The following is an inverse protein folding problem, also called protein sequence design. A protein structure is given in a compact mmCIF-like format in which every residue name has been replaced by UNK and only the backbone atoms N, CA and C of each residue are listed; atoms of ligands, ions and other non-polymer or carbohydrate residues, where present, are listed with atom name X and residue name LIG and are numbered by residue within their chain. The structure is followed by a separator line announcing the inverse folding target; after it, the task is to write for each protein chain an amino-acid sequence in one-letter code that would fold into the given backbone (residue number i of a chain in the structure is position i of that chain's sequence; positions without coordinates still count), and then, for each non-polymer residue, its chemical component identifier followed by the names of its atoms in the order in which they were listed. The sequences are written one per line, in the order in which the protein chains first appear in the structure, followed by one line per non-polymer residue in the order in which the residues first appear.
data_IF_240593310503
#
_entry.id   IF_240593310503
#
_cell.length_a   1.000
_cell.length_b   1.000
_cell.length_c   1.000
_cell.angle_alpha   90.00
_cell.angle_beta   90.00
_cell.angle_gamma   90.00
#
_symmetry.space_group_name_H-M   'P 1'
#
loop_
_entity.id
_entity.type
_entity.pdbx_description
1 polymer ?
#
# COMPACT_ATOMS: atom_id res chain seq x y z
N UNK A 1 2.16 15.90 6.60
CA UNK A 1 0.93 15.76 7.42
C UNK A 1 0.81 15.38 8.82
N UNK A 2 -0.17 15.82 10.02
CA UNK A 2 -0.24 14.85 10.91
C UNK A 2 -1.85 13.71 11.27
N UNK A 3 -1.41 12.48 11.12
CA UNK A 3 -2.32 11.86 11.34
C UNK A 3 -2.91 11.89 12.49
N UNK A 4 -3.68 11.42 13.75
CA UNK A 4 -4.11 11.38 14.62
C UNK A 4 -4.19 10.25 15.25
N UNK A 5 -3.30 9.41 16.01
CA UNK A 5 -3.64 7.43 16.31
C UNK A 5 -4.71 7.35 17.98
N UNK A 6 -4.25 8.48 19.23
CA UNK A 6 -5.14 7.97 19.83
C UNK A 6 -4.47 9.51 20.98
N UNK A 7 -4.93 9.83 22.07
CA UNK A 7 -4.24 10.65 22.91
C UNK A 7 -3.18 10.54 22.93
N UNK A 8 -2.80 11.48 22.47
CA UNK A 8 -0.95 12.31 22.68
C UNK A 8 -0.38 11.56 22.19
N UNK A 9 -0.73 11.08 21.26
CA UNK A 9 0.11 10.17 19.73
C UNK A 9 -0.28 10.77 18.37
N UNK A 10 0.27 11.40 17.46
CA UNK A 10 0.20 12.16 16.11
C UNK A 10 1.40 10.88 15.71
N UNK A 11 1.19 10.34 14.18
CA UNK A 11 1.66 10.02 13.26
C UNK A 11 2.78 11.74 12.39
N UNK A 12 3.51 11.41 12.18
CA UNK A 12 4.33 12.83 11.15
C UNK A 12 4.23 11.82 9.73
N UNK A 13 2.82 11.91 8.81
CA UNK A 13 3.26 11.54 7.92
C UNK A 13 4.15 11.77 6.56
N UNK A 14 5.05 12.93 6.90
CA UNK A 14 6.15 13.11 6.06
C UNK A 14 7.54 12.21 6.47
N UNK A 15 7.35 11.63 7.95
CA UNK A 15 8.62 11.15 8.46
C UNK A 15 8.76 9.77 8.83
N UNK A 16 7.39 9.26 7.68
CA UNK A 16 6.87 7.78 7.69
C UNK A 16 6.93 7.10 6.28
N UNK A 17 7.90 5.93 5.97
CA UNK A 17 7.61 5.43 4.71
C UNK A 17 6.98 4.47 4.63
N UNK A 18 6.40 3.42 5.44
CA UNK A 18 6.02 2.21 5.60
C UNK A 18 4.84 1.98 7.37
N UNK A 19 4.36 1.23 6.95
CA UNK A 19 3.21 1.31 8.55
C UNK A 19 2.59 -0.23 8.05
N UNK A 20 3.25 -0.87 9.25
CA UNK A 20 2.30 -2.11 8.96
C UNK A 20 1.46 -2.59 10.49
N UNK A 21 0.12 -3.02 9.94
CA UNK A 21 -0.66 -3.49 11.37
C UNK A 21 -1.12 -5.09 11.19
N UNK A 22 -0.33 -5.56 12.88
CA UNK A 22 -0.33 -6.50 13.10
C UNK A 22 -1.06 -6.92 13.96
N UNK A 23 -1.73 -8.51 14.83
CA UNK A 23 -2.35 -8.49 15.25
C UNK A 23 -3.55 -10.20 15.27
N UNK A 24 -4.06 -10.76 15.64
CA UNK A 24 -4.55 -11.48 16.11
C UNK A 24 -6.18 -11.59 15.19
N UNK A 25 -7.09 -12.18 14.65
CA UNK A 25 -8.73 -12.16 14.19
C UNK A 25 -9.14 -11.87 15.44
N UNK A 26 -10.12 -10.50 14.48
CA UNK A 26 -10.72 -9.86 16.10
C UNK A 26 -10.38 -8.83 16.84
N UNK A 27 -8.88 -8.55 16.27
CA UNK A 27 -8.37 -7.53 17.24
C UNK A 27 -8.52 -6.02 17.04
N UNK A 28 -9.43 -5.51 15.87
CA UNK A 28 -9.38 -4.43 15.12
C UNK A 28 -8.39 -4.04 14.20
N UNK A 29 -8.08 -5.02 13.44
CA UNK A 29 -6.74 -4.65 12.01
C UNK A 29 -7.51 -3.97 11.64
N UNK A 30 -8.81 -4.23 10.81
CA UNK A 30 -9.42 -3.83 9.76
C UNK A 30 -10.31 -2.86 9.96
N UNK A 31 -10.48 -2.23 11.43
CA UNK A 31 -10.59 -1.60 11.76
C UNK A 31 -9.97 -0.27 11.51
N UNK A 32 -8.69 -0.42 12.28
CA UNK A 32 -7.57 0.68 12.47
C UNK A 32 -7.19 0.90 10.65
N UNK A 33 -6.99 -0.29 9.59
CA UNK A 33 -7.05 0.17 8.56
C UNK A 33 -8.16 0.87 7.72
N UNK A 34 -9.21 0.69 7.94
CA UNK A 34 -10.29 1.85 7.54
C UNK A 34 -10.12 2.59 8.40
N UNK A 35 -9.83 2.54 9.56
CA UNK A 35 -9.34 4.58 9.66
C UNK A 35 -8.47 5.26 9.26
N UNK A 36 -7.09 4.48 9.27
CA UNK A 36 -6.29 4.86 8.52
C UNK A 36 -6.31 5.34 7.20
N UNK A 37 -7.14 4.55 6.19
CA UNK A 37 -8.02 4.56 4.85
C UNK A 37 -8.81 6.26 4.54
N UNK A 38 -9.58 6.36 6.26
CA UNK A 38 -9.91 7.41 6.04
C UNK A 38 -9.41 8.70 6.38
N UNK A 39 -8.22 8.52 6.92
CA UNK A 39 -7.07 9.51 6.96
C UNK A 39 -6.56 10.12 6.47
N UNK A 40 -5.98 9.11 5.34
CA UNK A 40 -4.93 9.18 4.10
C UNK A 40 -5.64 9.37 2.76
N UNK A 41 -7.16 9.65 2.93
CA UNK A 41 -7.77 10.07 1.24
C UNK A 41 -7.96 11.07 1.25
N UNK A 42 -7.54 12.08 2.45
CA UNK A 42 -7.64 13.38 1.61
C UNK A 42 -5.57 14.01 1.26
N UNK A 43 -4.74 13.49 1.80
CA UNK A 43 -3.71 13.41 1.82
C UNK A 43 -3.07 12.87 0.72
N UNK A 44 -3.30 11.75 0.50
CA UNK A 44 -2.38 11.11 -0.67
C UNK A 44 -3.26 10.21 -1.29
N UNK A 45 -3.16 9.85 -2.66
CA UNK A 45 -3.37 8.90 -3.87
C UNK A 45 -3.23 7.62 -3.29
N UNK A 46 -4.43 6.85 -3.52
CA UNK A 46 -4.54 5.18 -2.90
C UNK A 46 -4.65 4.28 -3.66
N UNK A 47 -3.54 3.38 -3.75
CA UNK A 47 -3.92 2.50 -4.29
C UNK A 47 -3.87 1.34 -3.11
N UNK A 48 -5.28 0.16 -3.38
CA UNK A 48 -5.62 -0.43 -2.44
C UNK A 48 -5.70 -1.92 -3.33
N UNK A 49 -4.98 -2.79 -2.21
CA UNK A 49 -5.25 -4.73 -2.51
C UNK A 49 -5.82 -5.04 -1.71
N UNK A 50 -6.73 -5.90 -2.02
CA UNK A 50 -7.43 -6.61 -0.80
C UNK A 50 -7.78 -7.68 -1.68
N UNK A 51 -7.11 -9.12 -0.51
CA UNK A 51 -7.45 -10.77 -1.12
C UNK A 51 -8.28 -10.92 -0.74
N UNK A 52 -9.29 -10.62 0.26
CA UNK A 52 -10.66 -10.75 0.90
C UNK A 52 -11.72 -10.77 0.05
N UNK A 53 -11.78 -8.93 -0.56
CA UNK A 53 -12.53 -8.31 -0.87
C UNK A 53 -13.61 -7.96 -0.04
N UNK A 54 -13.17 -7.43 1.12
CA UNK A 54 -14.10 -7.44 2.46
C UNK A 54 -13.95 -5.61 2.43
N UNK A 55 -13.80 -5.38 3.98
CA UNK A 55 -13.97 -3.97 4.77
C UNK A 55 -13.59 -2.93 4.01
N UNK A 56 -11.75 -3.16 3.47
CA UNK A 56 -11.22 -2.13 2.50
C UNK A 56 -11.37 -1.91 1.34
N UNK A 57 -12.42 -2.95 0.92
CA UNK A 57 -13.06 -2.39 -0.44
C UNK A 57 -14.15 -1.92 -0.59
N UNK A 58 -15.21 -2.56 0.26
CA UNK A 58 -16.21 -1.84 0.81
C UNK A 58 -15.92 -0.21 0.55
N UNK A 59 -14.98 0.11 1.72
CA UNK A 59 -14.57 1.45 2.07
C UNK A 59 -14.23 2.29 0.58
N UNK A 60 -12.98 1.24 -0.14
CA UNK A 60 -12.85 1.68 -1.48
C UNK A 60 -13.95 2.60 -2.80
N UNK A 61 -14.72 1.41 -2.35
CA UNK A 61 -16.02 1.49 -3.41
C UNK A 61 -17.64 2.61 -3.02
N UNK A 62 -17.38 3.41 -1.45
CA UNK A 62 -18.12 4.33 -1.02
C UNK A 62 -17.19 5.48 -1.53
N UNK A 63 -15.99 5.30 -1.14
CA UNK A 63 -15.03 6.22 -1.62
C UNK A 63 -14.46 6.83 -3.03
N UNK A 64 -15.06 5.74 -3.98
CA UNK A 64 -14.40 6.12 -5.56
C UNK A 64 -13.29 5.71 -5.58
N UNK A 65 -12.63 5.11 -5.31
CA UNK A 65 -11.44 4.21 -5.19
C UNK A 65 -11.25 2.97 -5.58
N UNK A 66 -10.09 2.77 -6.78
CA UNK A 66 -10.00 1.77 -7.41
C UNK A 66 -9.24 0.90 -6.40
N UNK A 67 -9.87 -0.61 -6.76
CA UNK A 67 -9.11 -1.71 -5.68
C UNK A 67 -8.72 -2.85 -6.52
N UNK A 68 -7.32 -3.46 -6.44
CA UNK A 68 -7.07 -4.52 -6.71
C UNK A 68 -7.54 -5.26 -6.40
N UNK A 69 -8.61 -6.58 -6.66
CA UNK A 69 -9.50 -7.64 -6.00
C UNK A 69 -9.20 -8.72 -6.64
N UNK A 70 -9.50 -10.12 -6.39
CA UNK A 70 -9.45 -11.17 -7.19
C UNK A 70 -11.06 -11.33 -7.95
N UNK A 71 -10.52 -11.43 -9.32
CA UNK A 71 -11.59 -11.60 -10.32
C UNK A 71 -11.96 -13.46 -10.50
N UNK A 72 -13.37 -13.40 -10.71
CA UNK A 72 -14.13 -15.16 -10.51
C UNK A 72 -13.30 -15.60 -11.36
N UNK A 73 -12.56 -15.28 -12.69
CA UNK A 73 -12.24 -15.89 -13.78
C UNK A 73 -10.62 -15.91 -13.72
N UNK A 74 -9.87 -15.25 -13.22
CA UNK A 74 -8.35 -14.81 -12.85
C UNK A 74 -8.12 -15.94 -11.96
N UNK A 75 -6.48 -16.76 -11.97
CA UNK A 75 -5.92 -17.67 -11.35
C UNK A 75 -5.23 -16.76 -9.92
N UNK A 76 -5.28 -17.30 -8.95
CA UNK A 76 -4.58 -16.53 -7.84
C UNK A 76 -2.92 -16.16 -8.20
N UNK A 77 -2.43 -17.03 -9.19
CA UNK A 77 -1.00 -16.37 -9.57
C UNK A 77 -1.15 -15.33 -10.68
N UNK A 78 -2.49 -15.12 -11.42
CA UNK A 78 -2.73 -13.53 -12.28
C UNK A 78 -2.78 -12.47 -11.57
N UNK A 79 -3.91 -12.82 -10.28
CA UNK A 79 -3.80 -11.52 -9.60
C UNK A 79 -3.00 -11.52 -8.70
N UNK A 80 -1.72 -11.63 -8.46
CA UNK A 80 -0.15 -11.41 -7.34
C UNK A 80 0.39 -11.27 -8.48
N UNK A 81 0.23 -11.44 -9.99
CA UNK A 81 0.85 -11.02 -11.01
C UNK A 81 0.84 -9.27 -10.96
N UNK A 82 -0.59 -9.20 -11.39
CA UNK A 82 -1.15 -7.85 -11.37
C UNK A 82 -0.19 -6.73 -10.54
N UNK A 83 -1.01 -7.17 -9.09
CA UNK A 83 -0.04 -6.37 -7.98
C UNK A 83 1.50 -6.45 -8.36
N UNK A 84 2.57 -6.81 -8.82
CA UNK A 84 3.51 -7.33 -8.99
C UNK A 84 3.88 -5.95 -9.90
N UNK A 85 2.84 -5.89 -11.07
CA UNK A 85 2.89 -5.06 -12.13
C UNK A 85 2.59 -3.70 -11.62
N UNK A 86 1.65 -3.27 -10.50
CA UNK A 86 1.53 -1.88 -9.79
C UNK A 86 2.46 -1.48 -8.87
N UNK A 87 3.22 -2.32 -8.49
CA UNK A 87 4.46 -2.27 -7.17
C UNK A 87 5.51 -1.69 -8.46
N UNK A 88 5.63 -2.60 -9.34
CA UNK A 88 6.84 -2.11 -10.38
C UNK A 88 6.30 -0.37 -11.14
N UNK A 89 5.19 -0.33 -11.30
CA UNK A 89 4.56 1.47 -11.55
C UNK A 89 5.44 2.22 -10.85
N UNK A 90 4.58 1.87 -9.20
CA UNK A 90 5.24 2.42 -8.22
C UNK A 90 6.29 2.63 -7.98
N UNK A 91 7.43 1.62 -8.18
CA UNK A 91 8.53 1.30 -8.00
C UNK A 91 9.33 2.66 -9.28
N UNK A 92 9.02 2.80 -10.35
CA UNK A 92 9.17 3.56 -11.45
C UNK A 92 9.21 5.18 -10.82
N UNK A 93 7.88 5.62 -10.03
CA UNK A 93 7.32 6.63 -9.72
C UNK A 93 8.66 7.36 -8.83
N UNK A 94 8.89 6.19 -7.66
CA UNK A 94 10.13 6.82 -6.93
C UNK A 94 11.30 6.88 -7.89
N UNK A 95 11.97 6.61 -8.75
CA UNK A 95 12.87 6.45 -9.33
C UNK A 95 12.86 8.03 -9.99
N UNK A 96 11.87 8.16 -10.49
CA UNK A 96 11.48 9.72 -11.08
C UNK A 96 12.00 10.93 -10.15
N UNK A 97 10.82 10.36 -9.27
CA UNK A 97 11.02 11.73 -8.07
C UNK A 97 12.70 12.02 -8.11
N UNK A 98 13.29 10.94 -7.16
CA UNK A 98 14.96 10.61 -7.25
C UNK A 98 15.91 11.53 -8.55
N UNK A 99 15.31 11.28 -9.40
CA UNK A 99 16.11 12.11 -11.08
C UNK A 99 15.41 14.03 -10.64
N UNK A 100 13.91 14.01 -10.69
CA UNK A 100 13.56 15.46 -10.16
C UNK A 100 14.13 15.97 -8.86
N UNK A 101 14.44 15.32 -7.65
CA UNK A 101 15.32 15.72 -6.52
C UNK A 101 16.56 15.94 -6.53
N UNK A 102 17.31 15.38 -7.45
CA UNK A 102 18.62 15.47 -8.17
C UNK A 102 19.00 17.24 -8.49
N UNK A 103 17.86 17.75 -9.43
CA UNK A 103 18.14 18.73 -10.03
C UNK A 103 17.53 19.81 -9.10
N UNK A 104 16.46 19.32 -8.41
CA UNK A 104 15.65 20.63 -7.17
C UNK A 104 15.22 19.49 -5.77
N UNK A 105 15.85 19.85 -5.13
CA UNK A 105 15.92 18.95 -3.69
C UNK A 105 14.71 19.42 -2.61
N UNK A 106 14.71 20.36 -3.55
CA UNK A 106 12.82 21.21 -2.41
C UNK A 106 11.50 20.69 -3.20
N UNK A 107 11.95 19.91 -4.41
CA UNK A 107 10.46 19.82 -5.33
C UNK A 107 9.49 19.21 -4.36
N UNK A 108 8.00 19.46 -4.06
CA UNK A 108 7.17 19.24 -3.49
C UNK A 108 6.56 17.96 -4.29
N UNK A 109 6.12 17.00 -4.18
CA UNK A 109 5.61 15.35 -3.92
C UNK A 109 4.14 15.35 -3.63
N UNK A 110 2.97 15.23 -4.33
CA UNK A 110 2.02 14.23 -3.58
C UNK A 110 2.24 13.39 -3.20
N UNK A 111 1.89 12.81 -1.90
CA UNK A 111 1.76 11.42 -1.07
C UNK A 111 1.06 10.11 -2.22
N UNK A 112 1.25 9.63 -2.27
CA UNK A 112 0.93 7.98 -2.90
C UNK A 112 1.17 6.69 -1.68
N UNK A 113 -0.06 6.54 -1.49
CA UNK A 113 0.16 5.61 -0.48
C UNK A 113 -0.33 3.69 -0.98
N UNK A 114 0.43 3.00 -0.73
CA UNK A 114 0.13 1.27 -1.31
C UNK A 114 -0.37 1.04 -0.22
N UNK A 115 -2.18 0.18 0.16
CA UNK A 115 -2.41 -0.21 1.25
C UNK A 115 -3.00 -1.55 0.68
N UNK A 116 -2.21 -2.60 1.48
CA UNK A 116 -2.38 -4.20 1.25
C UNK A 116 -3.13 -4.74 2.35
N UNK A 117 -4.07 -4.99 1.93
CA UNK A 117 -4.78 -6.01 3.28
C UNK A 117 -4.66 -7.55 3.62
N UNK A 118 -3.74 -8.52 4.08
CA UNK A 118 -3.46 -9.31 4.58
C UNK A 118 -2.34 -9.73 3.80
N UNK A 119 -1.26 -9.78 4.19
CA UNK A 119 -0.04 -9.86 2.90
C UNK A 119 0.25 -11.55 2.92
N UNK A 120 -0.22 -12.05 4.07
CA UNK A 120 0.07 -13.48 3.58
C UNK A 120 -0.75 -14.05 2.63
N UNK A 121 -2.09 -13.64 2.49
CA UNK A 121 -3.19 -14.16 1.95
C UNK A 121 -2.40 -13.99 0.24
N UNK A 122 -1.64 -13.11 0.00
CA UNK A 122 -0.87 -12.90 -1.03
C UNK A 122 0.37 -14.06 -1.75
N UNK A 123 0.77 -14.58 -0.41
CA UNK A 123 2.11 -15.27 -0.44
C UNK A 123 1.83 -16.79 -0.25
N UNK A 124 0.42 -17.35 -0.22
CA UNK A 124 0.14 -18.41 0.32
C UNK A 124 -1.04 -19.23 -1.47
N UNK A 125 -0.10 -19.94 -1.92
CA UNK A 125 -0.78 -21.14 -3.46
C UNK A 125 -0.35 -20.44 -4.42
N UNK A 126 0.46 -19.48 -4.52
CA UNK A 126 0.94 -18.88 -5.89
C UNK A 126 2.45 -19.20 -6.11
N UNK A 127 2.83 -19.34 -7.30
CA UNK A 127 3.69 -19.66 -7.90
C UNK A 127 5.03 -18.93 -7.33
N UNK A 128 6.02 -20.24 -6.83
CA UNK A 128 7.15 -19.37 -6.19
C UNK A 128 7.85 -18.37 -6.86
N UNK A 129 8.19 -18.07 -7.99
CA UNK A 129 8.83 -16.91 -8.51
C UNK A 129 8.30 -15.75 -8.83
N UNK A 130 6.63 -15.84 -8.89
CA UNK A 130 5.53 -14.78 -8.74
C UNK A 130 5.69 -14.07 -7.04
N UNK A 131 5.55 -15.13 -6.15
CA UNK A 131 5.40 -14.76 -4.60
C UNK A 131 7.44 -14.16 -4.30
N UNK A 132 8.26 -14.45 -4.72
CA UNK A 132 9.74 -13.68 -4.42
C UNK A 132 9.72 -12.91 -4.80
N UNK A 133 9.04 -12.02 -6.27
CA UNK A 133 8.76 -11.03 -7.26
C UNK A 133 8.24 -10.16 -6.47
N UNK A 134 7.08 -10.80 -5.47
CA UNK A 134 6.64 -9.66 -4.65
C UNK A 134 6.59 -9.06 -3.42
N UNK A 135 7.80 -10.03 -2.62
CA UNK A 135 8.78 -10.08 -1.63
C UNK A 135 9.59 -8.87 -1.85
N UNK A 136 10.21 -9.71 -2.68
CA UNK A 136 11.42 -8.79 -3.91
C UNK A 136 11.08 -6.95 -4.03
N UNK A 137 9.68 -6.72 -4.77
CA UNK A 137 9.07 -5.64 -4.79
C UNK A 137 8.86 -4.75 -3.38
N UNK A 138 8.44 -5.48 -2.20
CA UNK A 138 8.08 -4.98 -1.12
C UNK A 138 9.25 -4.45 -0.86
N UNK A 139 10.55 -5.39 -0.50
CA UNK A 139 11.40 -5.10 -0.16
C UNK A 139 11.96 -3.62 -0.51
N UNK A 140 11.81 -3.53 -1.56
CA UNK A 140 13.30 -2.28 -2.78
C UNK A 140 11.92 -1.66 -2.41
N UNK A 141 10.55 -1.40 -2.49
CA UNK A 141 9.99 0.20 -2.29
C UNK A 141 10.48 0.27 -1.08
N UNK A 142 10.48 -0.56 -0.29
CA UNK A 142 10.39 -0.35 1.44
C UNK A 142 12.00 0.76 1.69
N UNK A 143 12.55 -0.14 1.28
CA UNK A 143 13.94 0.65 1.50
C UNK A 143 14.42 1.74 0.38
N UNK A 144 14.07 1.71 -0.86
CA UNK A 144 14.32 2.96 -1.65
C UNK A 144 13.48 4.12 -0.97
N UNK A 145 12.43 4.15 -0.90
CA UNK A 145 11.57 5.30 -0.53
C UNK A 145 12.09 5.86 1.30
N UNK A 146 13.26 5.27 1.84
CA UNK A 146 13.81 5.94 2.78
C UNK A 146 15.38 6.72 2.36
N UNK A 147 15.53 6.38 1.25
CA UNK A 147 16.50 7.38 0.54
C UNK A 147 16.59 9.24 -0.46
N UNK A 148 14.58 8.99 0.00
CA UNK A 148 14.26 10.18 -0.48
C UNK A 148 13.51 10.97 0.37
#
# INVERSE_FOLDING_TARGET
PYIPIMENLKLNYDNVTSIAIAGNSGSGKSYTLTYFLSMLKPLSDLIIIDPKFDTPSRWARENKIPVIHPERNRSKSDFVAEINESLSQTLNIIYKRQEILYDNPRHPFSHLTIVIDEVLALSEGTNKNIKDSFFSLISTDCIVRKSD
#
